data_IF_726301151987
#
_entry.id   IF_726301151987
#
_cell.length_a   1.000
_cell.length_b   1.000
_cell.length_c   1.000
_cell.angle_alpha   90.00
_cell.angle_beta   90.00
_cell.angle_gamma   90.00
#
_symmetry.space_group_name_H-M   'P 1'
#
loop_
_entity.id
_entity.type
_entity.pdbx_description
1 polymer ?
#
# COMPACT_ATOMS: atom_id res chain seq x y z
N UNK A 1 1.47 10.54 -4.40
CA UNK A 1 0.38 10.21 -3.32
C UNK A 1 -0.84 10.18 -3.59
N UNK A 2 -1.07 11.63 -3.72
CA UNK A 2 -2.01 11.95 -4.11
C UNK A 2 -3.40 11.87 -5.29
N UNK A 3 -2.75 11.41 -6.37
CA UNK A 3 -3.01 11.05 -7.76
C UNK A 3 -3.47 9.64 -7.41
N UNK A 4 -2.90 8.64 -6.71
CA UNK A 4 -2.88 7.41 -6.29
C UNK A 4 -4.16 7.66 -5.54
N UNK A 5 -4.29 8.12 -4.20
CA UNK A 5 -5.30 8.04 -3.84
C UNK A 5 -6.15 8.27 -4.31
N UNK A 6 -6.59 9.66 -4.92
CA UNK A 6 -7.76 10.39 -6.25
C UNK A 6 -8.32 8.68 -6.70
N UNK A 7 -7.58 8.49 -7.45
CA UNK A 7 -8.00 7.60 -8.13
C UNK A 7 -8.27 5.99 -7.47
N UNK A 8 -8.00 5.80 -6.06
CA UNK A 8 -8.39 4.55 -5.35
C UNK A 8 -10.01 5.17 -4.68
N UNK A 9 -9.99 6.26 -4.41
CA UNK A 9 -11.22 6.92 -3.92
C UNK A 9 -12.65 6.43 -4.93
N UNK A 10 -11.94 7.31 -6.22
CA UNK A 10 -12.93 6.80 -7.66
C UNK A 10 -13.53 5.73 -7.56
N UNK A 11 -12.73 5.11 -7.68
CA UNK A 11 -12.96 3.15 -7.86
C UNK A 11 -13.20 2.66 -6.70
N UNK A 12 -13.94 2.90 -5.57
CA UNK A 12 -14.29 2.59 -4.65
C UNK A 12 -15.42 3.00 -4.16
N UNK A 13 -15.26 4.55 -4.74
CA UNK A 13 -17.07 4.90 -4.87
C UNK A 13 -17.69 4.39 -5.88
N UNK A 14 -17.26 3.73 -6.72
CA UNK A 14 -17.84 3.01 -7.78
C UNK A 14 -18.29 1.80 -7.46
N UNK A 15 -18.35 0.99 -6.94
CA UNK A 15 -17.79 -0.37 -6.15
C UNK A 15 -19.07 0.16 -5.39
N UNK A 16 -19.16 1.13 -3.78
CA UNK A 16 -19.85 1.21 -3.16
C UNK A 16 -21.43 1.95 -3.85
N UNK A 17 -21.30 2.49 -4.84
CA UNK A 17 -22.55 3.14 -5.34
C UNK A 17 -23.55 1.91 -6.28
N UNK A 18 -22.63 0.84 -6.04
CA UNK A 18 -23.64 -0.30 -6.63
C UNK A 18 -24.20 -0.97 -5.78
N UNK A 19 -23.67 -0.44 -4.75
CA UNK A 19 -24.22 -0.88 -2.69
C UNK A 19 -23.52 -1.91 -2.06
N UNK A 20 -22.16 -2.00 -3.04
CA UNK A 20 -21.09 -3.19 -1.87
C UNK A 20 -20.54 -2.65 -0.29
N UNK A 21 -20.34 -3.92 -0.03
CA UNK A 21 -19.66 -3.51 1.64
C UNK A 21 -18.03 -4.03 0.82
N UNK A 22 -16.99 -2.56 1.40
CA UNK A 22 -15.50 -3.02 1.08
C UNK A 22 -15.05 -2.73 1.90
N UNK A 23 -14.11 -3.89 1.51
CA UNK A 23 -12.63 -4.05 2.37
C UNK A 23 -11.92 -3.92 1.83
N UNK A 24 -10.90 -3.12 2.12
CA UNK A 24 -9.33 -2.59 2.30
C UNK A 24 -8.46 -3.42 2.53
N UNK A 25 -7.50 -4.39 1.68
CA UNK A 25 -6.42 -5.03 2.00
C UNK A 25 -4.65 -4.08 1.18
N UNK A 26 -4.66 -3.39 2.25
CA UNK A 26 -3.16 -2.46 2.00
C UNK A 26 -2.05 -3.12 2.21
N UNK A 27 -1.43 -2.93 1.52
CA UNK A 27 0.03 -3.79 1.11
C UNK A 27 1.43 -2.90 0.90
N UNK A 28 2.12 -2.89 1.71
CA UNK A 28 3.24 -2.08 1.56
C UNK A 28 3.38 -0.44 1.03
N UNK A 29 3.47 0.05 0.46
CA UNK A 29 3.04 1.37 0.18
C UNK A 29 1.77 1.93 -0.06
N UNK A 30 0.79 0.63 -0.57
CA UNK A 30 -0.70 0.79 -0.77
C UNK A 30 -1.30 1.34 0.33
N UNK A 31 -0.65 1.18 1.61
CA UNK A 31 -0.93 1.29 3.13
C UNK A 31 -1.48 2.92 2.85
N UNK A 32 -0.27 3.88 2.84
CA UNK A 32 -0.43 5.47 2.37
C UNK A 32 -1.24 5.43 1.63
N UNK A 33 -1.11 5.53 0.30
CA UNK A 33 -2.42 5.71 -0.31
C UNK A 33 -3.73 5.23 -0.24
N UNK A 34 -4.12 3.91 0.47
CA UNK A 34 -5.21 3.35 0.91
C UNK A 34 -5.94 4.39 2.02
N UNK A 35 -5.14 4.98 3.26
CA UNK A 35 -5.04 5.81 4.08
C UNK A 35 -5.25 7.32 3.71
N UNK A 36 -4.65 7.74 2.57
CA UNK A 36 -4.79 9.04 2.24
C UNK A 36 -6.29 9.01 1.24
N UNK A 37 -6.68 7.49 1.36
CA UNK A 37 -8.22 7.43 0.46
C UNK A 37 -9.75 7.48 0.82
N UNK A 38 -10.08 7.11 1.65
CA UNK A 38 -10.75 6.96 2.56
C UNK A 38 -11.70 8.06 3.22
N UNK A 39 -11.98 9.58 2.46
CA UNK A 39 -12.30 10.65 3.30
C UNK A 39 -13.91 10.13 2.36
N UNK A 40 -14.81 10.50 2.94
CA UNK A 40 -16.57 10.53 2.31
C UNK A 40 -16.92 9.14 1.38
N UNK A 41 -15.70 7.73 2.48
CA UNK A 41 -15.87 6.46 2.03
C UNK A 41 -16.57 5.75 2.84
N UNK A 42 -16.72 5.84 3.97
CA UNK A 42 -16.90 4.80 5.18
C UNK A 42 -18.58 4.70 4.90
N UNK A 43 -18.75 3.16 5.62
CA UNK A 43 -20.33 2.80 5.32
C UNK A 43 -21.23 4.00 6.27
N UNK A 44 -20.07 4.47 7.16
CA UNK A 44 -20.72 5.23 8.46
C UNK A 44 -21.32 6.65 7.78
N UNK A 45 -20.06 7.49 7.39
CA UNK A 45 -20.09 8.23 5.85
C UNK A 45 -20.83 8.46 5.20
N UNK A 46 -21.50 7.32 4.38
CA UNK A 46 -21.58 7.35 3.32
C UNK A 46 -23.26 7.20 3.75
N UNK A 47 -23.31 6.21 4.80
CA UNK A 47 -25.07 5.82 5.48
C UNK A 47 -25.62 7.42 6.06
N UNK A 48 -25.15 8.27 6.32
CA UNK A 48 -25.04 9.61 7.04
C UNK A 48 -25.49 10.22 5.81
N UNK A 49 -24.72 9.91 4.59
CA UNK A 49 -25.32 11.02 3.33
C UNK A 49 -26.21 9.92 2.41
N UNK A 50 -27.09 9.42 2.83
CA UNK A 50 -28.51 8.66 2.21
C UNK A 50 -27.96 7.53 1.38
N UNK A 51 -26.11 7.53 1.10
CA UNK A 51 -26.00 6.57 0.42
C UNK A 51 -25.88 4.94 0.54
N UNK A 52 -25.83 4.05 0.15
CA UNK A 52 -25.83 2.22 0.02
C UNK A 52 -24.36 2.44 -0.06
N UNK A 53 -23.73 1.20 0.60
CA UNK A 53 -22.32 0.54 0.55
C UNK A 53 -21.27 1.30 1.17
N UNK A 54 -19.99 1.07 1.17
CA UNK A 54 -18.40 1.74 1.60
C UNK A 54 -18.30 0.71 2.31
N UNK A 55 -17.06 1.56 2.62
CA UNK A 55 -15.57 0.75 3.36
C UNK A 55 -16.04 0.95 4.83
N UNK A 56 -16.12 -0.49 5.02
CA UNK A 56 -16.20 -0.66 6.39
C UNK A 56 -15.01 -1.61 7.35
N UNK A 57 -13.80 -1.74 6.24
CA UNK A 57 -12.78 -2.23 6.92
C UNK A 57 -11.80 -2.10 6.18
N UNK A 58 -10.11 -1.61 6.75
CA UNK A 58 -9.10 -1.64 6.38
C UNK A 58 -8.44 -2.45 7.01
N UNK A 59 -7.48 -3.68 6.25
CA UNK A 59 -6.64 -4.50 6.93
C UNK A 59 -5.16 -4.48 6.09
N UNK A 60 -3.79 -3.86 7.04
CA UNK A 60 -3.08 -4.02 6.82
C UNK A 60 -1.68 -4.73 6.65
N UNK A 61 -0.81 -5.41 5.33
CA UNK A 61 -0.09 -6.42 5.28
C UNK A 61 1.29 -5.72 5.01
N UNK A 62 1.76 -6.33 5.48
CA UNK A 62 3.75 -5.96 5.50
C UNK A 62 3.79 -4.49 4.75
N UNK A 63 2.64 -3.34 5.83
CA UNK A 63 2.55 -1.95 5.57
C UNK A 63 3.43 -0.24 5.77
N UNK A 64 3.42 0.25 5.29
CA UNK A 64 4.25 1.16 5.69
C UNK A 64 2.95 2.54 5.99
N UNK A 65 2.59 2.55 7.23
CA UNK A 65 1.55 3.36 7.48
C UNK A 65 2.02 4.74 8.04
N UNK A 66 2.19 6.10 7.40
CA UNK A 66 2.59 7.13 7.64
C UNK A 66 1.39 7.96 9.23
N UNK A 67 2.27 8.15 10.13
CA UNK A 67 2.00 9.89 10.78
C UNK A 67 1.26 10.69 10.20
N UNK A 68 0.11 11.45 10.43
CA UNK A 68 -0.08 12.60 9.32
C UNK A 68 0.94 13.31 9.45
N UNK A 69 1.45 13.96 8.31
CA UNK A 69 2.64 15.08 7.94
C UNK A 69 3.92 14.20 8.36
N UNK A 70 4.06 12.51 8.03
CA UNK A 70 4.88 12.11 7.68
C UNK A 70 4.64 11.62 6.19
N UNK A 71 6.06 11.19 5.97
CA UNK A 71 5.64 10.33 4.76
C UNK A 71 5.95 8.83 4.25
N UNK A 72 6.23 8.23 3.30
CA UNK A 72 6.54 6.92 3.17
C UNK A 72 7.97 6.69 3.43
N UNK A 73 8.84 7.41 3.01
CA UNK A 73 10.67 7.33 3.06
C UNK A 73 10.81 7.62 4.62
N UNK A 74 10.26 8.63 5.56
CA UNK A 74 10.54 9.22 6.49
C UNK A 74 9.94 7.81 7.67
N UNK A 75 8.97 7.10 7.17
CA UNK A 75 8.30 6.24 7.85
C UNK A 75 8.63 5.10 8.05
N UNK A 76 8.91 4.42 6.66
CA UNK A 76 10.06 2.96 6.29
C UNK A 76 11.44 3.07 7.32
N UNK A 77 11.83 4.44 6.96
CA UNK A 77 13.64 4.73 7.90
C UNK A 77 13.56 4.36 9.40
N UNK A 78 12.30 4.83 9.56
CA UNK A 78 12.59 5.19 11.11
C UNK A 78 11.96 3.24 11.73
N UNK A 79 11.80 2.66 10.54
CA UNK A 79 11.25 1.05 11.19
C UNK A 79 12.48 0.18 10.76
N UNK A 80 13.03 0.32 10.07
CA UNK A 80 13.93 -0.53 9.29
C UNK A 80 15.80 -1.00 9.90
N UNK A 81 15.75 -2.03 10.38
CA UNK A 81 16.89 -2.46 11.17
C UNK A 81 18.16 -2.14 10.14
N UNK A 82 17.91 -1.88 9.35
CA UNK A 82 19.10 -2.13 8.01
C UNK A 82 19.11 -0.94 7.08
N UNK A 83 18.52 0.39 7.83
CA UNK A 83 18.67 1.78 7.36
C UNK A 83 17.54 1.82 6.26
N UNK A 84 17.48 3.58 5.67
CA UNK A 84 16.63 3.37 4.54
C UNK A 84 17.07 2.58 2.97
N UNK A 85 16.00 2.05 2.68
CA UNK A 85 16.07 1.37 1.48
C UNK A 85 17.35 2.29 0.08
N UNK A 86 18.11 2.03 -0.51
CA UNK A 86 19.07 2.83 -1.05
C UNK A 86 18.15 2.72 -2.69
N UNK A 87 17.83 4.01 -2.87
CA UNK A 87 16.95 4.48 -4.46
C UNK A 87 17.37 5.15 -4.78
N UNK A 88 17.80 5.34 -6.29
CA UNK A 88 18.06 5.84 -7.57
C UNK A 88 16.68 6.98 -7.48
N UNK A 89 16.83 8.13 -8.35
CA UNK A 89 15.88 9.25 -8.55
C UNK A 89 16.25 9.60 -9.79
N UNK A 90 16.10 9.09 -10.91
CA UNK A 90 16.44 9.89 -12.72
C UNK A 90 15.57 11.42 -12.62
N UNK A 91 16.20 12.23 -13.41
CA UNK A 91 15.39 13.45 -13.72
C UNK A 91 14.46 13.65 -14.20
N UNK A 92 13.65 12.27 -14.72
CA UNK A 92 11.93 12.27 -14.37
C UNK A 92 10.87 12.19 -13.35
N UNK A 93 12.26 11.95 -12.54
CA UNK A 93 11.32 11.87 -10.71
C UNK A 93 10.77 10.24 -10.74
N UNK A 94 11.28 9.21 -11.80
CA UNK A 94 11.52 7.78 -11.66
C UNK A 94 12.07 7.23 -10.68
N UNK A 95 11.64 6.52 -9.48
CA UNK A 95 12.10 6.01 -8.41
C UNK A 95 12.89 4.56 -8.57
N UNK A 96 13.87 4.01 -8.61
CA UNK A 96 14.21 2.45 -9.43
C UNK A 96 15.26 1.98 -8.01
N UNK A 97 15.02 0.64 -7.27
CA UNK A 97 16.25 0.25 -6.32
C UNK A 97 17.69 0.40 -7.03
N UNK A 98 18.94 0.23 -6.28
CA UNK A 98 19.91 0.63 -6.31
C UNK A 98 20.62 -0.44 -5.92
N UNK A 99 20.02 -1.02 -4.96
CA UNK A 99 20.67 -2.60 -4.58
C UNK A 99 19.68 -3.94 -4.03
N UNK A 100 19.56 -4.87 -5.32
CA UNK A 100 19.03 -5.60 -4.97
C UNK A 100 19.49 -6.43 -4.31
N UNK A 101 20.38 -6.65 -3.61
CA UNK A 101 21.17 -7.46 -2.89
C UNK A 101 20.46 -7.14 -1.42
N UNK A 102 20.95 -5.86 -0.89
CA UNK A 102 20.30 -5.69 0.22
C UNK A 102 18.16 -4.99 0.35
N UNK A 103 18.27 -5.03 -0.95
CA UNK A 103 17.28 -4.60 -1.11
C UNK A 103 15.90 -6.37 -0.69
N UNK A 104 16.98 -7.58 -1.33
CA UNK A 104 16.13 -8.70 -1.13
C UNK A 104 16.44 -9.35 0.15
N UNK A 105 17.19 -8.77 1.02
CA UNK A 105 17.57 -9.29 2.70
C UNK A 105 16.31 -8.44 3.47
N UNK A 106 15.82 -7.70 2.86
CA UNK A 106 14.48 -6.38 3.54
C UNK A 106 13.54 -7.57 3.30
N UNK A 107 13.05 -7.38 1.51
CA UNK A 107 11.77 -7.66 1.33
C UNK A 107 11.33 -9.01 1.12
N UNK A 108 12.43 -10.15 0.79
CA UNK A 108 12.51 -11.41 0.14
C UNK A 108 13.28 -12.08 1.69
N UNK A 109 13.42 -11.75 2.65
CA UNK A 109 14.01 -12.67 3.89
C UNK A 109 13.89 -14.04 4.24
N UNK A 110 12.98 -14.58 3.61
CA UNK A 110 12.40 -16.18 4.05
C UNK A 110 13.48 -17.08 2.66
N UNK A 111 13.28 -16.03 1.60
CA UNK A 111 13.97 -16.99 0.19
C UNK A 111 15.70 -17.11 0.44
N UNK A 112 15.96 -18.00 -0.61
CA UNK A 112 17.88 -17.98 -0.33
C UNK A 112 17.88 -16.83 -1.46
N UNK A 113 19.29 -16.54 -1.16
CA UNK A 113 19.92 -15.60 -1.81
C UNK A 113 19.95 -15.20 -3.22
N UNK A 114 20.08 -16.31 -3.94
CA UNK A 114 19.38 -16.06 -5.84
C UNK A 114 17.75 -15.90 -5.77
N UNK A 115 17.00 -16.37 -5.20
CA UNK A 115 15.74 -15.65 -5.29
C UNK A 115 15.38 -14.44 -4.81
N UNK A 116 16.20 -13.91 -3.77
CA UNK A 116 15.80 -12.63 -3.49
C UNK A 116 16.33 -11.86 -4.24
N UNK A 117 17.66 -11.51 -4.74
CA UNK A 117 18.54 -11.20 -6.00
C UNK A 117 17.46 -10.72 -7.35
N UNK A 118 17.07 -12.45 -7.64
CA UNK A 118 16.02 -12.30 -9.10
C UNK A 118 14.79 -11.72 -8.39
N UNK A 119 14.27 -11.32 -7.18
CA UNK A 119 12.81 -11.24 -6.82
C UNK A 119 12.80 -9.68 -6.87
N UNK A 120 14.16 -9.01 -6.29
CA UNK A 120 14.67 -7.70 -6.10
C UNK A 120 15.15 -6.78 -7.91
N UNK A 121 15.35 -7.51 -8.73
CA UNK A 121 15.81 -7.48 -9.86
C UNK A 121 14.26 -6.85 -10.64
N UNK A 122 13.27 -7.91 -10.52
CA UNK A 122 11.57 -7.89 -10.80
C UNK A 122 11.10 -6.35 -10.62
N UNK A 123 12.02 -5.60 -9.68
CA UNK A 123 10.85 -4.18 -9.39
C UNK A 123 11.04 -3.73 -10.34
N UNK A 124 9.39 -2.81 -10.82
CA UNK A 124 9.45 -1.77 -11.54
C UNK A 124 9.96 -0.81 -10.65
N UNK A 125 9.87 0.63 -11.62
CA UNK A 125 10.37 1.86 -11.15
C UNK A 125 8.62 2.45 -10.51
N UNK A 126 8.79 2.93 -9.47
CA UNK A 126 7.57 4.03 -8.71
C UNK A 126 8.35 5.43 -9.21
N UNK A 127 7.04 5.85 -9.15
CA UNK A 127 7.07 7.93 -8.85
C UNK A 127 7.71 7.87 -7.31
N UNK A 128 8.54 8.65 -7.57
CA UNK A 128 9.68 9.15 -5.97
C UNK A 128 8.57 10.17 -5.71
N UNK A 129 8.57 11.03 -6.25
CA UNK A 129 7.64 12.10 -5.60
C UNK A 129 6.34 11.63 -5.06
N UNK A 130 5.88 10.48 -5.14
CA UNK A 130 4.79 9.75 -4.17
C UNK A 130 5.24 9.19 -2.84
N UNK A 131 6.57 9.09 -2.64
CA UNK A 131 7.01 8.58 -1.67
C UNK A 131 6.80 9.43 -0.48
N UNK A 132 7.37 10.64 -0.63
CA UNK A 132 7.91 11.80 -0.11
C UNK A 132 6.35 12.83 0.15
N UNK A 133 5.04 12.70 -0.44
CA UNK A 133 4.19 13.60 -0.01
C UNK A 133 3.60 13.00 1.25
N UNK A 134 3.64 14.14 2.13
CA UNK A 134 2.85 13.62 2.99
C UNK A 134 1.06 13.09 3.55
N UNK A 135 1.32 12.05 4.14
CA UNK A 135 0.02 11.90 4.84
C UNK A 135 -0.73 12.94 5.27
N UNK A 136 -1.89 13.31 4.63
CA UNK A 136 -2.40 14.56 5.19
C UNK A 136 -4.05 13.75 5.48
N UNK A 137 -4.71 13.08 5.47
CA UNK A 137 -6.06 12.45 5.52
C UNK A 137 -5.46 10.93 5.96
N UNK A 138 -5.77 10.53 7.50
CA UNK A 138 -5.94 9.49 8.29
C UNK A 138 -6.30 8.70 8.16
N UNK A 139 -7.06 8.30 7.01
CA UNK A 139 -8.80 7.14 6.72
C UNK A 139 -8.73 6.24 7.58
N UNK A 140 -7.12 5.79 7.72
CA UNK A 140 -7.82 4.96 9.18
C UNK A 140 -8.19 4.90 10.58
N UNK A 141 -8.83 6.43 10.61
CA UNK A 141 -9.27 6.64 11.63
C UNK A 141 -11.18 7.06 11.54
N UNK A 142 -11.56 7.16 10.29
CA UNK A 142 -12.42 7.04 10.35
C UNK A 142 -13.02 5.30 9.68
N UNK A 143 -12.91 5.01 9.74
CA UNK A 143 -13.28 3.01 9.52
C UNK A 143 -13.26 2.45 11.07
N UNK A 144 -14.43 2.25 11.56
CA UNK A 144 -14.74 2.07 12.85
C UNK A 144 -13.72 0.79 13.69
N UNK A 145 -13.56 1.21 14.57
CA UNK A 145 -11.80 0.41 15.20
C UNK A 145 -11.04 -0.13 14.38
N UNK A 146 -9.91 0.16 14.05
CA UNK A 146 -8.76 -0.42 13.69
C UNK A 146 -8.12 -1.44 14.74
N UNK A 147 -8.16 -2.92 14.08
CA UNK A 147 -7.37 -4.20 14.53
C UNK A 147 -5.99 -3.33 14.60
N UNK A 148 -5.53 -2.97 16.37
CA UNK A 148 -4.49 -2.24 16.84
C UNK A 148 -3.50 -3.31 17.27
N UNK A 149 -3.88 -4.88 17.67
CA UNK A 149 -3.76 -6.07 17.01
C UNK A 149 -2.90 -6.82 16.11
N UNK A 150 -1.58 -5.92 16.21
CA UNK A 150 -0.20 -6.46 15.45
C UNK A 150 -0.71 -7.54 14.50
N UNK A 151 -1.15 -7.10 13.34
CA UNK A 151 -0.82 -7.45 11.94
C UNK A 151 0.31 -6.99 11.18
N UNK A 152 1.19 -7.12 12.04
CA UNK A 152 2.22 -8.22 11.40
C UNK A 152 2.05 -9.56 10.85
N UNK A 153 1.29 -9.54 10.07
CA UNK A 153 0.91 -10.92 9.36
C UNK A 153 2.07 -10.28 8.15
N UNK A 154 3.28 -10.54 7.99
CA UNK A 154 3.89 -11.65 7.62
C UNK A 154 3.44 -12.24 6.63
N UNK A 155 2.51 -12.20 5.89
CA UNK A 155 2.22 -13.09 4.63
C UNK A 155 3.70 -13.36 4.18
N UNK A 156 4.16 -14.56 4.30
CA UNK A 156 5.37 -14.70 3.83
C UNK A 156 5.25 -14.67 2.42
N UNK A 157 6.50 -14.48 2.18
CA UNK A 157 6.95 -13.93 0.40
C UNK A 157 6.38 -14.87 -0.64
N UNK A 158 6.37 -16.05 -0.04
CA UNK A 158 6.16 -17.25 -0.92
C UNK A 158 4.69 -17.17 -1.23
N UNK A 159 3.98 -16.66 -0.69
CA UNK A 159 2.40 -16.64 -1.16
C UNK A 159 2.73 -15.26 -1.41
N UNK A 160 3.06 -14.32 -1.93
CA UNK A 160 2.72 -12.56 -1.94
C UNK A 160 3.19 -13.06 -3.68
N UNK A 161 4.15 -13.93 -4.09
CA UNK A 161 4.49 -13.97 -5.33
C UNK A 161 3.17 -14.79 -6.18
N UNK A 162 2.94 -15.73 -5.36
CA UNK A 162 2.19 -16.48 -5.74
C UNK A 162 0.28 -15.94 -6.74
N UNK A 163 -0.05 -14.95 -5.39
CA UNK A 163 -0.62 -13.98 -6.11
C UNK A 163 -0.25 -13.07 -7.05
N UNK A 164 0.52 -12.50 -7.26
CA UNK A 164 1.09 -11.53 -8.80
C UNK A 164 1.10 -12.77 -9.83
N UNK A 165 1.37 -14.03 -9.87
CA UNK A 165 1.76 -15.01 -10.71
C UNK A 165 -0.15 -15.22 -11.19
N UNK A 166 -0.79 -15.67 -10.24
CA UNK A 166 -2.34 -15.76 -10.15
C UNK A 166 -3.20 -14.86 -10.80
N UNK A 167 -2.57 -13.39 -10.72
CA UNK A 167 -3.55 -11.92 -11.48
C UNK A 167 -3.11 -12.10 -12.70
N UNK A 168 -2.59 -12.85 -13.60
CA UNK A 168 -2.36 -12.69 -15.06
C UNK A 168 -3.42 -13.66 -15.50
N UNK A 169 -4.58 -14.59 -15.92
CA UNK A 169 -5.55 -14.39 -15.80
C UNK A 169 -6.98 -13.83 -15.46
N UNK A 170 -7.26 -12.40 -15.88
CA UNK A 170 -8.18 -12.31 -15.96
C UNK A 170 -8.30 -12.14 -17.66
N UNK A 171 -8.71 -12.74 -18.29
CA UNK A 171 -9.23 -12.70 -19.99
C UNK A 171 -9.83 -11.22 -19.81
N UNK A 172 -9.44 -10.18 -20.71
CA UNK A 172 -10.39 -8.95 -21.51
C UNK A 172 -11.10 -9.54 -22.13
N UNK A 173 -12.71 -9.76 -21.62
CA UNK A 173 -13.89 -10.29 -22.70
C UNK A 173 -14.22 -8.58 -23.13
#
# INVERSE_FOLDING_TARGET
>A
MYDDASFFNDFVTKLADEGMDVVILAYSYGACTASQSLKDLTKDERAAAGKTGGVFRIAYLTAVVPAVGADTVATASASSAGGPPQVNIDEFGWMTDFDPEQTGKVVFDSLSSEERIEGSESFGRHAGPAFADPLTHPGYRDVGLPLRESCSVIIDAKWAVSLLSAGTSVKRT
#
